data_IF_360674560175
#
_entry.id   IF_360674560175
#
_cell.length_a   1.000
_cell.length_b   1.000
_cell.length_c   1.000
_cell.angle_alpha   90.00
_cell.angle_beta   90.00
_cell.angle_gamma   90.00
#
_symmetry.space_group_name_H-M   'P 1'
#
loop_
_entity.id
_entity.type
_entity.pdbx_description
1 polymer ?
#
# COMPACT_ATOMS: atom_id res chain seq x y z
N UNK A 1 -2.90 14.77 14.60
CA UNK A 1 -2.52 15.66 13.27
C UNK A 1 -1.77 14.18 12.67
N UNK A 2 -2.00 13.01 11.64
CA UNK A 2 -1.14 12.64 11.13
C UNK A 2 0.44 13.18 10.12
N UNK A 3 1.40 13.07 11.27
CA UNK A 3 2.77 13.55 10.39
C UNK A 3 3.05 12.71 9.32
N UNK A 4 3.42 13.74 8.41
CA UNK A 4 3.81 13.47 7.01
C UNK A 4 5.34 13.14 7.39
N UNK A 5 5.67 12.01 6.22
CA UNK A 5 7.39 11.85 6.01
C UNK A 5 7.71 12.06 4.82
N UNK A 6 8.83 12.34 4.39
CA UNK A 6 9.11 12.45 2.48
C UNK A 6 9.56 11.44 2.19
N UNK A 7 8.97 10.54 1.51
CA UNK A 7 9.71 9.12 0.77
C UNK A 7 9.81 9.29 -0.06
N UNK A 8 11.14 8.44 -0.85
CA UNK A 8 11.61 8.59 -2.37
C UNK A 8 10.93 7.28 -3.06
N UNK A 9 10.57 7.37 -4.08
CA UNK A 9 9.83 6.31 -5.02
C UNK A 9 10.91 5.54 -5.14
N UNK A 10 10.95 3.80 -4.60
CA UNK A 10 11.91 3.28 -5.35
C UNK A 10 11.58 2.21 -6.69
N UNK A 11 10.59 2.38 -7.16
CA UNK A 11 9.88 1.91 -7.99
C UNK A 11 8.09 2.20 -8.66
N UNK A 12 8.55 2.35 -9.77
CA UNK A 12 6.75 2.63 -10.22
C UNK A 12 7.01 1.02 -11.42
N UNK A 13 6.25 0.58 -11.15
CA UNK A 13 5.59 -0.40 -11.95
C UNK A 13 4.20 -0.62 -12.80
N UNK A 14 4.38 -0.86 -13.75
CA UNK A 14 3.34 -0.81 -14.61
C UNK A 14 2.03 -2.36 -14.40
N UNK A 15 1.54 -2.31 -13.83
CA UNK A 15 0.50 -3.74 -13.24
C UNK A 15 -0.54 -4.25 -14.16
N UNK A 16 -1.31 -3.30 -14.84
CA UNK A 16 -2.26 -3.00 -15.83
C UNK A 16 -2.39 -2.15 -16.80
N UNK A 17 -2.96 -1.79 -17.96
CA UNK A 17 -2.97 -0.58 -18.37
C UNK A 17 -3.60 0.25 -17.93
N UNK A 18 -4.33 0.52 -16.54
CA UNK A 18 -5.11 1.11 -15.74
C UNK A 18 -4.16 1.34 -14.47
N UNK A 19 -3.06 0.22 -13.88
CA UNK A 19 -2.99 0.30 -12.69
C UNK A 19 -1.25 0.21 -12.45
N UNK A 20 -0.94 1.21 -11.68
CA UNK A 20 0.25 0.80 -11.41
C UNK A 20 0.60 0.69 -10.10
N UNK A 21 1.90 0.02 -9.70
CA UNK A 21 2.47 -0.15 -7.97
C UNK A 21 3.58 0.67 -8.15
N UNK A 22 3.53 1.32 -6.89
CA UNK A 22 4.11 2.24 -6.45
C UNK A 22 5.48 1.40 -5.16
N UNK A 23 6.29 1.25 -5.33
CA UNK A 23 7.20 1.07 -3.94
C UNK A 23 7.97 1.95 -3.83
N UNK A 24 8.37 2.04 -2.23
CA UNK A 24 8.76 3.42 -1.21
C UNK A 24 10.12 2.84 -0.75
N UNK A 25 11.22 3.62 -0.92
CA UNK A 25 12.39 3.40 0.20
C UNK A 25 11.97 4.01 1.88
N UNK A 26 12.15 3.59 2.63
CA UNK A 26 11.67 3.82 4.11
C UNK A 26 13.37 3.62 4.55
N UNK A 27 13.27 4.84 4.74
CA UNK A 27 14.85 4.53 5.84
C UNK A 27 14.55 4.01 6.85
N UNK A 28 16.07 3.64 7.49
CA UNK A 28 15.89 2.97 8.53
C UNK A 28 15.30 3.58 10.00
N UNK A 29 15.78 4.96 10.35
CA UNK A 29 15.08 5.43 11.07
C UNK A 29 13.43 6.29 11.21
N UNK A 30 12.77 5.20 10.19
CA UNK A 30 11.56 5.25 9.85
C UNK A 30 11.06 3.96 10.16
N UNK A 31 11.98 2.79 9.88
CA UNK A 31 11.01 1.19 9.97
C UNK A 31 10.07 1.62 10.93
N UNK A 32 9.86 1.47 11.92
CA UNK A 32 9.46 1.20 13.49
C UNK A 32 7.72 1.95 13.19
N UNK A 33 7.76 3.07 12.12
CA UNK A 33 7.27 4.62 12.05
C UNK A 33 6.25 3.59 10.97
N UNK A 34 7.16 2.82 9.79
CA UNK A 34 6.47 2.31 8.76
C UNK A 34 5.97 1.00 9.15
N UNK A 35 6.27 0.50 9.80
CA UNK A 35 5.56 -1.17 10.41
C UNK A 35 4.36 -1.04 9.94
N UNK A 36 3.82 -1.97 9.58
CA UNK A 36 2.20 -2.12 9.60
C UNK A 36 1.76 -3.37 9.49
N UNK A 37 0.56 -4.00 9.66
CA UNK A 37 -0.33 -5.08 10.06
C UNK A 37 -1.26 -5.38 8.58
N UNK A 38 -0.93 -6.43 8.17
CA UNK A 38 -2.13 -7.11 6.79
C UNK A 38 -3.33 -6.07 6.80
N UNK A 39 -3.96 -5.66 5.61
CA UNK A 39 -5.00 -4.72 5.63
C UNK A 39 -4.65 -3.18 5.81
N UNK A 40 -3.98 -2.35 6.30
CA UNK A 40 -3.97 -1.42 6.63
C UNK A 40 -3.66 -0.07 5.10
N UNK A 41 -3.46 0.95 5.05
CA UNK A 41 -3.23 1.55 4.42
C UNK A 41 -2.24 2.87 4.84
N UNK A 42 -1.78 3.59 3.65
CA UNK A 42 -1.06 4.41 3.83
C UNK A 42 -1.74 6.07 3.22
N UNK A 43 -1.76 7.60 3.85
CA UNK A 43 -1.74 8.47 3.23
C UNK A 43 -0.99 9.12 2.28
N UNK A 44 -0.87 9.07 0.82
CA UNK A 44 0.20 9.73 -0.03
C UNK A 44 -1.14 11.43 -0.24
N UNK A 45 0.46 12.42 0.04
CA UNK A 45 0.06 13.25 0.01
C UNK A 45 1.05 14.01 -1.10
N UNK A 46 1.04 15.00 -2.31
CA UNK A 46 1.36 15.71 -3.15
C UNK A 46 0.82 17.07 -3.86
N UNK A 47 1.36 18.04 -4.08
CA UNK A 47 0.66 19.09 -4.79
C UNK A 47 0.16 18.80 -6.70
N UNK A 48 -0.50 18.69 -6.89
CA UNK A 48 -0.87 18.70 -8.14
C UNK A 48 -1.89 20.22 -8.83
N UNK A 49 -1.12 20.64 -9.58
CA UNK A 49 -1.70 21.96 -10.08
C UNK A 49 -1.88 23.01 -8.96
N UNK A 50 -0.51 23.19 -8.17
CA UNK A 50 -0.84 24.09 -7.26
C UNK A 50 -1.77 23.83 -5.67
N UNK A 51 -2.86 22.66 -6.20
CA UNK A 51 -3.44 22.26 -4.66
C UNK A 51 -3.35 21.02 -4.13
N UNK A 52 -2.98 21.03 -2.58
CA UNK A 52 -2.74 19.94 -2.14
C UNK A 52 -3.69 18.60 -2.45
N UNK A 53 -3.41 17.20 -2.61
CA UNK A 53 -4.00 16.39 -2.60
C UNK A 53 -3.90 15.73 -1.84
N UNK A 54 -4.81 14.75 -1.18
CA UNK A 54 -4.04 13.91 -0.15
C UNK A 54 -5.16 12.49 -0.90
N UNK A 55 -4.22 11.64 -0.68
CA UNK A 55 -5.51 10.46 -0.83
C UNK A 55 -4.86 8.71 0.19
N UNK A 56 -5.55 7.92 0.25
CA UNK A 56 -5.74 6.75 0.89
C UNK A 56 -5.11 5.27 -0.16
N UNK A 57 -4.37 4.66 0.09
CA UNK A 57 -4.04 3.84 -0.77
C UNK A 57 -4.02 2.74 0.40
N UNK A 58 -4.17 1.10 0.39
CA UNK A 58 -4.12 -0.09 1.17
C UNK A 58 -2.66 -0.46 0.46
N UNK A 59 -2.42 -0.95 1.40
CA UNK A 59 -1.11 -2.09 1.50
C UNK A 59 -1.20 -3.16 0.75
N UNK A 60 -0.44 -3.80 -0.59
CA UNK A 60 -0.75 -4.78 -1.26
C UNK A 60 0.35 -5.76 -1.43
N UNK A 61 1.17 -5.69 -0.06
CA UNK A 61 2.45 -6.67 0.51
C UNK A 61 2.18 -7.18 1.79
N UNK A 62 2.54 -8.57 2.26
CA UNK A 62 3.05 -8.64 3.53
C UNK A 62 3.59 -7.95 4.53
N UNK A 63 3.82 -7.56 5.99
CA UNK A 63 4.29 -6.74 6.79
C UNK A 63 5.39 -7.55 6.52
N UNK A 64 5.75 -8.91 6.54
CA UNK A 64 7.31 -9.65 6.25
C UNK A 64 8.38 -8.88 4.86
N UNK A 65 7.53 -8.82 4.07
CA UNK A 65 8.06 -8.39 3.17
C UNK A 65 9.04 -7.62 3.04
N UNK A 66 9.14 -6.98 3.97
CA UNK A 66 10.17 -5.16 4.38
C UNK A 66 9.93 -4.70 3.08
N UNK A 67 8.52 -4.50 2.40
CA UNK A 67 8.45 -3.39 1.23
C UNK A 67 7.50 -2.73 2.03
N UNK A 68 7.12 -1.53 1.35
CA UNK A 68 5.93 -0.57 1.72
C UNK A 68 5.79 0.01 -0.03
N UNK A 69 4.47 -1.06 -0.36
CA UNK A 69 4.00 -0.56 -1.92
C UNK A 69 2.38 -0.63 -1.20
N UNK A 70 2.25 0.19 -2.57
CA UNK A 70 0.68 0.05 -2.80
C UNK A 70 0.54 0.31 -3.90
N UNK A 71 -0.75 -0.42 -4.76
CA UNK A 71 -1.42 -0.50 -6.19
C UNK A 71 -2.34 0.91 -6.35
N UNK A 72 -2.32 1.09 -7.41
CA UNK A 72 -2.83 2.92 -7.64
C UNK A 72 -3.30 2.42 -9.19
N UNK A 73 -5.25 2.01 -9.59
CA UNK A 73 -5.70 1.99 -10.17
C UNK A 73 -5.95 3.48 -10.80
N UNK A 74 -5.80 3.59 -12.04
CA UNK A 74 -6.43 4.73 -12.55
C UNK A 74 -8.11 5.53 -12.66
N UNK A 75 -8.28 6.03 -12.02
CA UNK A 75 -10.00 6.51 -12.31
C UNK A 75 -10.20 7.89 -13.11
N UNK A 76 -10.90 7.64 -13.75
CA UNK A 76 -11.15 8.18 -15.10
C UNK A 76 -11.11 9.99 -14.22
N UNK A 77 -11.15 11.08 -14.72
CA UNK A 77 -10.74 12.63 -13.87
C UNK A 77 -10.26 12.50 -12.40
N UNK A 78 -9.65 11.31 -12.12
CA UNK A 78 -8.81 11.70 -10.88
C UNK A 78 -7.88 12.37 -10.83
N UNK A 79 -7.15 12.93 -10.12
CA UNK A 79 -6.24 14.06 -9.98
C UNK A 79 -5.35 13.19 -9.61
N UNK A 80 -5.15 12.22 -8.62
CA UNK A 80 -4.00 12.16 -7.98
C UNK A 80 -3.73 10.41 -8.56
N UNK A 81 -4.56 9.88 -8.61
CA UNK A 81 -4.77 8.21 -9.50
C UNK A 81 -3.98 8.22 -11.62
N UNK A 82 -4.85 9.62 -11.89
CA UNK A 82 -4.01 9.71 -13.51
C UNK A 82 -2.61 10.26 -12.94
N UNK A 83 -1.99 10.86 -12.18
CA UNK A 83 -1.02 11.44 -11.93
C UNK A 83 0.15 10.63 -11.96
N UNK A 84 -0.49 9.53 -11.21
CA UNK A 84 0.41 8.57 -10.50
C UNK A 84 0.42 7.73 -11.34
N UNK A 85 -0.37 7.13 -12.61
CA UNK A 85 0.01 6.77 -13.90
C UNK A 85 0.70 6.91 -14.70
N UNK A 86 1.10 8.43 -15.09
CA UNK A 86 1.54 9.30 -16.13
C UNK A 86 2.74 9.75 -16.01
N UNK A 87 2.81 10.14 -14.40
CA UNK A 87 3.86 11.12 -14.38
C UNK A 87 4.63 10.96 -13.14
N UNK A 88 4.58 9.64 -12.18
CA UNK A 88 5.36 9.83 -11.33
C UNK A 88 6.34 8.10 -11.43
N UNK A 89 7.77 8.72 -11.08
CA UNK A 89 8.42 7.49 -11.48
C UNK A 89 9.63 7.71 -10.16
N UNK A 90 10.33 6.66 -10.60
CA UNK A 90 11.16 6.29 -9.55
C UNK A 90 12.40 7.62 -9.24
N UNK A 91 12.82 7.76 -7.89
CA UNK A 91 13.38 8.80 -7.60
C UNK A 91 12.27 9.83 -6.89
N UNK A 92 11.18 9.88 -7.26
CA UNK A 92 10.30 10.70 -7.37
C UNK A 92 9.99 10.89 -5.42
N UNK A 93 10.14 12.22 -4.80
CA UNK A 93 9.32 12.36 -3.52
C UNK A 93 8.03 12.24 -3.23
N UNK A 94 7.13 12.05 -2.35
CA UNK A 94 5.75 11.93 -2.06
C UNK A 94 6.02 11.86 -0.46
N UNK A 95 5.04 12.66 -0.14
CA UNK A 95 4.80 13.01 1.35
C UNK A 95 4.00 11.77 2.02
N UNK A 96 4.13 11.14 2.51
CA UNK A 96 3.44 9.39 3.33
C UNK A 96 3.13 9.98 4.52
N UNK A 97 2.52 9.45 4.95
CA UNK A 97 1.52 8.88 6.28
C UNK A 97 1.78 8.03 7.18
N UNK A 98 2.67 7.80 8.05
CA UNK A 98 2.40 6.23 8.28
C UNK A 98 1.13 5.01 7.74
N UNK A 99 1.16 3.58 8.08
CA UNK A 99 0.50 3.34 8.00
C UNK A 99 -1.05 3.01 9.51
N UNK A 100 -1.90 3.02 8.59
CA UNK A 100 -3.20 3.19 9.97
C UNK A 100 -4.35 2.06 8.84
N UNK A 101 -5.67 2.07 9.89
CA UNK A 101 -6.48 1.62 9.58
C UNK A 101 -6.91 0.02 10.69
N UNK A 102 -8.23 -0.22 10.54
CA UNK A 102 -8.91 -0.87 11.29
C UNK A 102 -9.40 -2.49 10.61
N UNK A 103 -9.26 -2.51 9.32
CA UNK A 103 -9.25 -3.53 8.80
C UNK A 103 -7.77 -4.36 8.99
N UNK A 104 -7.69 -4.90 9.70
CA UNK A 104 -6.25 -6.05 9.85
C UNK A 104 -6.63 -7.12 9.96
N UNK A 105 -5.31 -8.04 9.92
CA UNK A 105 -5.07 -9.58 9.91
C UNK A 105 -4.27 -9.86 10.57
N UNK A 106 -4.48 -10.48 12.08
CA UNK A 106 -3.65 -10.83 12.24
C UNK A 106 -3.02 -12.36 12.59
N UNK A 107 -1.97 -13.12 11.80
CA UNK A 107 -1.58 -14.54 11.86
C UNK A 107 -1.47 -15.40 13.01
N UNK A 108 -1.91 -16.55 12.95
CA UNK A 108 -2.18 -17.22 14.15
C UNK A 108 -1.18 -18.67 13.48
N UNK A 109 -0.09 -18.77 13.76
CA UNK A 109 0.76 -20.13 13.19
C UNK A 109 0.69 -21.35 13.70
N UNK A 110 0.09 -21.72 14.53
CA UNK A 110 -0.19 -22.59 15.19
C UNK A 110 -2.07 -23.03 14.75
N UNK A 111 -2.44 -22.11 14.25
CA UNK A 111 -4.20 -22.13 13.94
C UNK A 111 -4.33 -22.99 12.40
N UNK A 112 -5.17 -23.76 11.98
CA UNK A 112 -5.88 -24.21 10.89
C UNK A 112 -6.99 -23.56 10.74
N UNK A 113 -7.45 -22.45 9.62
CA UNK A 113 -8.91 -22.27 9.07
C UNK A 113 -8.87 -21.82 7.58
N UNK A 114 -9.68 -21.78 7.80
CA UNK A 114 -10.43 -21.74 6.37
C UNK A 114 -10.50 -19.80 6.04
N UNK A 115 -10.06 -19.60 5.03
CA UNK A 115 -10.22 -17.69 5.32
C UNK A 115 -10.88 -17.71 3.73
N UNK A 116 -11.67 -16.74 3.76
CA UNK A 116 -12.09 -16.40 2.62
C UNK A 116 -12.48 -15.28 2.51
N UNK A 117 -11.36 -14.17 1.12
CA UNK A 117 -11.43 -12.99 0.80
C UNK A 117 -12.54 -12.68 -0.34
N UNK A 118 -13.69 -11.74 0.05
CA UNK A 118 -14.35 -10.63 -1.26
C UNK A 118 -13.72 -9.54 -1.25
N UNK A 119 -13.37 -9.38 -2.67
CA UNK A 119 -12.89 -8.43 -2.96
C UNK A 119 -13.20 -7.94 -4.86
N UNK A 120 -13.89 -6.45 -4.96
CA UNK A 120 -13.74 -5.85 -5.76
C UNK A 120 -13.43 -4.84 -6.31
N UNK A 121 -13.15 -4.41 -7.89
CA UNK A 121 -11.99 -3.66 -7.97
C UNK A 121 -10.95 -3.02 -6.89
N UNK A 122 -10.48 -2.24 -6.66
CA UNK A 122 -9.19 -1.56 -6.00
C UNK A 122 -9.31 -2.16 -4.59
N UNK A 123 -10.53 -2.83 -4.25
CA UNK A 123 -10.83 -3.92 -2.97
C UNK A 123 -9.64 -5.07 -2.76
N UNK A 124 -9.52 -5.37 -3.88
CA UNK A 124 -8.12 -6.47 -3.80
C UNK A 124 -7.09 -6.15 -3.05
N UNK A 125 -6.73 -5.01 -2.71
CA UNK A 125 -5.60 -4.79 -2.42
C UNK A 125 -4.88 -5.18 -0.88
N UNK A 126 -5.95 -4.78 0.18
CA UNK A 126 -5.83 -5.17 1.28
C UNK A 126 -5.63 -6.81 1.54
N UNK A 127 -6.70 -7.12 0.93
CA UNK A 127 -6.93 -8.97 0.44
C UNK A 127 -5.92 -9.29 0.18
N UNK A 128 -5.09 -8.25 -1.19
CA UNK A 128 -3.73 -9.27 -1.26
C UNK A 128 -2.75 -9.24 -0.16
N UNK A 129 -2.24 -8.14 0.65
CA UNK A 129 -1.72 -7.71 1.55
C UNK A 129 -1.88 -9.79 2.77
N UNK A 130 -3.48 -9.29 2.89
CA UNK A 130 -4.00 -10.40 3.99
C UNK A 130 -3.79 -12.08 3.38
N UNK A 131 -3.77 -11.95 2.13
CA UNK A 131 -3.70 -13.46 1.68
C UNK A 131 -1.85 -13.73 1.76
N UNK A 132 -1.00 -12.93 1.11
CA UNK A 132 0.36 -13.19 1.06
C UNK A 132 0.75 -13.23 2.48
N UNK A 133 -0.04 -12.78 3.58
CA UNK A 133 0.53 -13.04 5.32
C UNK A 133 -0.08 -14.48 5.91
N UNK A 134 -0.91 -14.60 5.10
CA UNK A 134 -1.71 -16.50 5.39
C UNK A 134 -0.65 -17.17 5.13
N UNK A 135 -0.40 -17.70 3.34
CA UNK A 135 0.27 -18.07 2.98
C UNK A 135 2.29 -17.79 3.40
N UNK A 136 2.59 -16.55 4.13
CA UNK A 136 4.02 -16.66 5.04
C UNK A 136 4.05 -17.06 6.18
N UNK A 137 2.50 -17.13 7.04
CA UNK A 137 2.46 -16.87 8.66
C UNK A 137 1.75 -18.08 8.80
N UNK A 138 0.76 -18.81 8.00
CA UNK A 138 -0.36 -19.15 8.66
C UNK A 138 -0.07 -20.74 7.38
N UNK A 139 0.62 -21.65 7.84
CA UNK A 139 1.01 -23.11 6.73
C UNK A 139 0.27 -23.86 6.79
N UNK A 140 -1.19 -23.79 8.00
CA UNK A 140 -2.02 -24.48 7.85
C UNK A 140 -3.14 -24.72 7.67
N UNK A 141 -3.26 -23.42 7.25
CA UNK A 141 -4.55 -22.36 6.80
C UNK A 141 -4.97 -22.60 5.58
N UNK A 142 -6.31 -22.60 5.04
CA UNK A 142 -6.77 -22.44 3.51
C UNK A 142 -7.44 -20.97 3.25
#
# INVERSE_FOLDING_TARGET
>A
MSQFHELTIKKVSKDTDKAVIISFNVPQNLDEIFAFKAGQYITLKTKIAGKEIRRDYSLCVSPKSNELKVAIKKVENGLFSVYANTLLKANDVLEVAPPKGRFVFEPIKSTARIIVGFATGSGITPIMSIIKTVLEEEPLSK
#
